data_IF_078602705056
#
_entry.id   IF_078602705056
#
_cell.length_a   1.000
_cell.length_b   1.000
_cell.length_c   1.000
_cell.angle_alpha   90.00
_cell.angle_beta   90.00
_cell.angle_gamma   90.00
#
_symmetry.space_group_name_H-M   'P 1'
#
loop_
_entity.id
_entity.type
_entity.pdbx_description
1 polymer ?
#
# COMPACT_ATOMS: atom_id res chain seq x y z
N UNK A 1 -10.42 -9.24 5.39
CA UNK A 1 -9.01 -8.96 5.20
C UNK A 1 -8.03 -8.88 6.19
N UNK A 2 -6.72 -9.04 5.59
CA UNK A 2 -5.98 -9.15 7.30
C UNK A 2 -4.71 -8.41 6.68
N UNK A 3 -4.26 -7.57 7.56
CA UNK A 3 -2.90 -6.89 6.95
C UNK A 3 -2.13 -6.99 8.37
N UNK A 4 -0.36 -7.45 7.93
CA UNK A 4 0.58 -7.73 8.64
C UNK A 4 1.26 -6.66 8.52
N UNK A 5 1.80 -6.19 9.45
CA UNK A 5 3.15 -4.96 9.61
C UNK A 5 4.27 -5.53 9.97
N UNK A 6 5.35 -5.69 9.33
CA UNK A 6 6.94 -6.31 10.06
C UNK A 6 7.82 -5.33 9.69
N UNK A 7 8.58 -4.74 11.13
CA UNK A 7 10.01 -3.89 10.48
C UNK A 7 10.95 -4.30 10.19
N UNK A 8 11.56 -4.89 9.30
CA UNK A 8 13.44 -5.38 9.18
C UNK A 8 13.92 -4.16 8.74
N UNK A 9 14.78 -4.58 10.09
CA UNK A 9 15.82 -3.23 9.84
C UNK A 9 15.22 -1.70 9.68
N UNK A 10 15.34 -1.21 8.47
CA UNK A 10 15.05 -0.08 8.75
C UNK A 10 13.97 -0.11 7.79
N UNK A 11 13.49 -1.23 7.13
CA UNK A 11 12.01 -1.72 6.46
C UNK A 11 10.89 -1.72 6.88
N UNK A 12 9.83 -1.26 6.31
CA UNK A 12 8.52 -1.93 6.59
C UNK A 12 7.75 -2.48 6.16
N UNK A 13 7.82 -4.00 6.06
CA UNK A 13 6.93 -4.29 5.28
C UNK A 13 5.61 -4.70 5.45
N UNK A 14 4.53 -4.33 4.83
CA UNK A 14 3.06 -4.46 4.75
C UNK A 14 2.63 -5.55 3.77
N UNK A 15 2.17 -6.83 4.80
CA UNK A 15 1.11 -7.59 3.66
C UNK A 15 0.03 -7.34 4.19
N UNK A 16 -0.88 -7.88 3.07
CA UNK A 16 -2.24 -7.54 2.85
C UNK A 16 -2.84 -8.74 2.38
N UNK A 17 -3.42 -9.66 3.13
CA UNK A 17 -4.19 -10.69 2.83
C UNK A 17 -5.83 -10.78 2.38
N UNK A 18 -6.04 -10.87 1.34
CA UNK A 18 -7.71 -10.93 1.16
C UNK A 18 -8.17 -9.67 0.39
N UNK A 19 -9.22 -8.73 0.07
CA UNK A 19 -10.02 -8.10 -0.11
C UNK A 19 -9.53 -6.50 0.25
N UNK A 20 -9.31 -5.72 -0.22
CA UNK A 20 -9.20 -4.35 0.28
C UNK A 20 -10.01 -3.05 -0.42
N UNK A 21 -11.38 -3.34 0.08
CA UNK A 21 -12.81 -3.07 -0.59
C UNK A 21 -13.38 -1.96 0.20
N UNK A 22 -14.20 -1.31 0.10
CA UNK A 22 -14.21 -0.15 0.70
C UNK A 22 -14.82 -0.72 2.08
N UNK A 23 -15.30 -1.03 2.32
CA UNK A 23 -15.79 -1.25 3.83
C UNK A 23 -14.21 -1.64 4.46
N UNK A 24 -13.25 -2.05 4.24
CA UNK A 24 -12.27 -2.70 4.36
C UNK A 24 -11.07 -1.10 4.69
N UNK A 25 -11.25 -0.29 3.73
CA UNK A 25 -10.27 0.96 3.47
C UNK A 25 -9.69 2.06 4.51
N UNK A 26 -11.02 1.77 5.93
CA UNK A 26 -10.87 2.66 6.78
C UNK A 26 -10.46 1.71 7.83
N UNK A 27 -10.42 0.70 7.75
CA UNK A 27 -9.52 -0.47 8.89
C UNK A 27 -7.93 -0.42 8.21
N UNK A 28 -7.92 -0.20 7.15
CA UNK A 28 -6.65 -0.40 6.61
C UNK A 28 -5.75 0.81 6.66
N UNK A 29 -6.04 1.96 6.67
CA UNK A 29 -5.75 3.20 6.96
C UNK A 29 -5.65 3.12 8.45
N UNK A 30 -6.17 3.05 9.53
CA UNK A 30 -5.77 2.77 10.88
C UNK A 30 -4.87 2.08 11.01
N UNK A 31 -4.41 0.73 10.39
CA UNK A 31 -3.18 -0.11 10.21
C UNK A 31 -1.65 0.83 10.21
N UNK A 32 -2.08 1.77 8.90
CA UNK A 32 -0.86 2.30 8.39
C UNK A 32 -0.50 3.50 9.18
N UNK A 33 -1.41 4.05 10.20
CA UNK A 33 -0.97 5.21 10.90
C UNK A 33 0.12 5.18 11.51
N UNK A 34 1.19 4.16 11.88
CA UNK A 34 2.25 3.78 12.64
C UNK A 34 3.38 4.61 11.17
N UNK A 35 3.10 4.17 10.47
CA UNK A 35 3.65 4.47 9.20
C UNK A 35 4.08 6.06 8.56
N UNK A 36 2.64 6.40 9.08
CA UNK A 36 2.52 8.07 8.76
C UNK A 36 3.80 8.85 10.03
N UNK A 37 3.52 8.22 10.75
CA UNK A 37 4.25 9.38 12.22
C UNK A 37 5.39 8.73 12.14
N UNK A 38 6.26 7.70 10.76
CA UNK A 38 7.56 7.86 11.11
C UNK A 38 8.42 9.14 10.34
N UNK A 39 9.47 9.35 10.89
CA UNK A 39 10.06 10.87 10.33
C UNK A 39 10.68 10.11 8.76
N UNK A 40 10.77 8.68 8.80
CA UNK A 40 11.19 8.53 7.56
C UNK A 40 11.02 7.22 6.99
N UNK A 41 9.90 6.91 6.68
CA UNK A 41 9.66 5.78 6.69
C UNK A 41 10.20 4.99 5.17
N UNK A 42 10.41 3.82 5.10
CA UNK A 42 11.15 2.84 3.79
C UNK A 42 9.74 1.73 3.74
N UNK A 43 9.36 1.70 3.25
CA UNK A 43 7.81 0.78 3.14
C UNK A 43 7.93 0.38 1.35
N UNK A 44 7.82 -1.18 2.16
CA UNK A 44 7.44 -2.28 0.93
C UNK A 44 5.77 -3.07 1.08
N UNK A 45 5.10 -2.56 0.27
CA UNK A 45 3.80 -3.44 0.38
C UNK A 45 3.82 -4.14 -0.25
N UNK A 46 3.52 -5.69 0.22
CA UNK A 46 3.86 -6.70 -0.65
C UNK A 46 2.22 -7.19 -0.88
N UNK A 47 2.04 -7.11 -2.11
CA UNK A 47 0.38 -7.40 -2.68
C UNK A 47 0.32 -8.93 -3.34
N UNK A 48 1.17 -9.92 -2.51
CA UNK A 48 1.32 -11.65 -3.21
C UNK A 48 -0.13 -12.18 -2.70
N UNK A 49 -1.07 -11.35 -1.88
CA UNK A 49 -2.04 -12.33 -1.11
C UNK A 49 -3.37 -11.16 -1.28
N UNK A 50 -2.98 -10.05 -2.35
CA UNK A 50 -4.08 -9.01 -2.26
C UNK A 50 -4.77 -9.54 -2.99
N UNK A 51 -5.96 -9.88 -3.40
CA UNK A 51 -7.10 -10.71 -4.03
C UNK A 51 -7.98 -9.48 -4.75
N UNK A 52 -7.92 -8.41 -4.34
CA UNK A 52 -9.05 -6.87 -4.79
C UNK A 52 -8.09 -5.45 -4.29
N UNK A 53 -8.49 -4.53 -4.52
CA UNK A 53 -8.48 -3.47 -4.54
C UNK A 53 -9.49 -2.20 -5.04
N UNK A 54 -10.37 -2.01 -4.61
CA UNK A 54 -11.25 -0.41 -4.51
C UNK A 54 -10.59 0.61 -4.60
N UNK A 55 -11.11 1.85 -5.41
CA UNK A 55 -11.17 2.66 -5.77
C UNK A 55 -10.39 3.49 -4.22
N UNK A 56 -11.17 3.44 -3.03
CA UNK A 56 -11.11 3.84 -1.55
C UNK A 56 -9.44 3.18 -1.20
N UNK A 57 -9.22 1.89 -1.50
CA UNK A 57 -8.06 1.38 -1.07
C UNK A 57 -6.80 1.95 -1.93
N UNK A 58 -7.00 2.01 -3.51
CA UNK A 58 -6.13 2.82 -4.16
C UNK A 58 -5.51 4.44 -3.48
N UNK A 59 -6.59 4.61 -3.14
CA UNK A 59 -6.30 6.11 -2.33
C UNK A 59 -5.54 6.19 -1.02
N UNK A 60 -5.86 4.77 -0.62
CA UNK A 60 -4.72 5.29 0.91
C UNK A 60 -3.83 4.57 0.39
N UNK A 61 -3.20 3.81 -0.92
CA UNK A 61 -2.07 3.65 -1.23
C UNK A 61 -1.71 5.32 -1.65
N UNK A 62 -2.35 5.79 -2.44
CA UNK A 62 -1.88 7.24 -2.72
C UNK A 62 -1.42 8.09 -1.58
N UNK A 63 -2.25 8.19 -0.31
CA UNK A 63 -1.75 8.86 0.50
C UNK A 63 -0.56 8.75 1.18
N UNK A 64 -0.19 7.35 1.07
CA UNK A 64 0.89 6.55 1.82
C UNK A 64 2.17 7.03 1.08
N UNK A 65 2.07 6.78 0.08
CA UNK A 65 3.13 7.46 -1.10
C UNK A 65 3.34 8.81 -1.33
N UNK A 66 2.25 10.08 -1.10
CA UNK A 66 2.24 11.56 -0.71
C UNK A 66 3.43 11.88 0.28
N UNK A 67 3.00 11.06 1.48
CA UNK A 67 3.57 10.70 2.87
C UNK A 67 5.15 10.56 2.75
N UNK A 68 5.40 9.82 1.98
CA UNK A 68 6.74 9.04 2.00
C UNK A 68 7.71 9.80 1.08
N UNK A 69 7.01 10.79 -0.05
CA UNK A 69 7.56 11.18 -0.58
C UNK A 69 8.15 12.54 -0.39
N UNK A 70 7.16 13.24 0.67
CA UNK A 70 7.15 14.44 1.65
C UNK A 70 8.09 14.50 2.26
N UNK A 71 8.39 13.40 2.89
CA UNK A 71 9.40 13.25 4.13
C UNK A 71 10.66 12.63 3.91
N UNK A 72 10.76 12.29 2.39
CA UNK A 72 12.28 12.08 2.02
C UNK A 72 12.47 10.27 2.18
N UNK A 73 11.32 9.42 2.51
CA UNK A 73 11.14 8.18 1.85
C UNK A 73 10.90 7.27 1.47
N UNK A 74 10.25 6.36 1.52
CA UNK A 74 10.51 5.51 0.24
C UNK A 74 9.52 4.29 0.27
N UNK A 75 8.89 4.26 -0.84
CA UNK A 75 7.83 3.02 -0.98
C UNK A 75 7.74 2.52 -2.51
N UNK A 76 7.65 1.14 -2.22
CA UNK A 76 7.55 0.09 -2.62
C UNK A 76 6.44 -0.72 -2.91
N UNK A 77 5.75 -1.57 -4.16
CA UNK A 77 4.61 -1.91 -4.49
C UNK A 77 4.86 -3.40 -4.73
N UNK A 78 5.13 -3.99 -4.57
CA UNK A 78 5.38 -5.54 -4.85
C UNK A 78 4.30 -6.68 -5.09
N UNK A 79 4.47 -7.58 -6.23
CA UNK A 79 3.67 -8.50 -6.83
C UNK A 79 2.29 -8.40 -6.86
N UNK A 80 1.69 -7.68 -7.41
CA UNK A 80 0.59 -7.62 -7.78
C UNK A 80 -0.16 -8.66 -8.69
N UNK A 81 -1.15 -9.59 -8.51
CA UNK A 81 -1.74 -10.16 -9.28
C UNK A 81 -2.24 -9.35 -10.37
N UNK A 82 -2.53 -10.16 -11.81
CA UNK A 82 -3.00 -9.61 -12.98
C UNK A 82 -4.36 -8.80 -13.25
N UNK A 83 -5.20 -9.50 -11.62
CA UNK A 83 -6.35 -8.40 -11.50
C UNK A 83 -6.08 -7.17 -11.28
N UNK A 84 -5.47 -7.25 -10.15
CA UNK A 84 -4.93 -6.00 -9.50
C UNK A 84 -4.33 -4.97 -9.55
N UNK A 85 -3.10 -5.66 -10.56
CA UNK A 85 -1.80 -5.20 -11.75
C UNK A 85 -3.25 -4.17 -12.59
N UNK A 86 -4.20 -4.78 -13.04
CA UNK A 86 -5.20 -4.19 -14.18
C UNK A 86 -6.07 -3.03 -13.63
N UNK A 87 -6.27 -3.38 -11.94
CA UNK A 87 -7.08 -1.62 -11.91
C UNK A 87 -5.59 -1.03 -11.35
N UNK A 88 -4.53 -1.08 -11.13
CA UNK A 88 -3.57 0.12 -11.56
C UNK A 88 -3.51 0.78 -12.54
N UNK A 89 -3.45 0.20 -13.66
CA UNK A 89 -2.82 0.08 -14.86
C UNK A 89 -4.03 0.95 -15.69
N UNK A 90 -5.55 0.67 -15.25
CA UNK A 90 -6.71 1.49 -15.51
C UNK A 90 -6.73 2.80 -14.97
N UNK A 91 -6.51 2.71 -13.91
CA UNK A 91 -6.40 4.34 -13.22
C UNK A 91 -5.36 4.95 -12.90
N UNK A 92 -4.52 4.63 -13.57
CA UNK A 92 -3.40 5.17 -14.37
C UNK A 92 -2.19 5.42 -12.81
N UNK A 93 -2.44 4.59 -12.02
CA UNK A 93 -2.03 4.40 -10.69
C UNK A 93 0.08 3.78 -10.92
N UNK A 94 -0.26 2.46 -11.87
CA UNK A 94 0.91 2.30 -12.71
C UNK A 94 1.75 2.95 -12.83
N UNK A 95 1.79 4.12 -13.55
CA UNK A 95 2.89 5.05 -13.59
C UNK A 95 2.96 5.85 -12.29
N UNK A 96 2.24 5.67 -11.56
CA UNK A 96 2.67 6.78 -10.44
C UNK A 96 3.13 5.84 -9.22
N UNK A 97 3.10 4.47 -9.44
CA UNK A 97 4.29 3.37 -8.12
C UNK A 97 5.09 3.28 -9.26
N UNK A 98 5.33 3.13 -10.59
CA UNK A 98 6.27 2.69 -11.02
C UNK A 98 5.98 1.16 -11.38
N UNK A 99 4.93 0.67 -11.65
CA UNK A 99 4.85 -0.57 -11.66
C UNK A 99 4.76 -1.28 -13.25
#
# INVERSE_FOLDING_TARGET
>A
METTINKIGTQTIVVINGRLDTPNSKVFEENIQPILEDERPDVCIDCAKLEYISSSGLRQFLTLLKYTKNVNGTMVVKNLNSEVKEVFDMTGFSGIFNL
#
